data_IF_265841589803
#
_entry.id   IF_265841589803
#
_cell.length_a   1.000
_cell.length_b   1.000
_cell.length_c   1.000
_cell.angle_alpha   90.00
_cell.angle_beta   90.00
_cell.angle_gamma   90.00
#
_symmetry.space_group_name_H-M   'P 1'
#
loop_
_entity.id
_entity.type
_entity.pdbx_description
1 polymer ?
#
# COMPACT_ATOMS: atom_id res chain seq x y z
N UNK A 1 1.29 25.80 -23.00
CA UNK A 1 1.50 25.01 -22.21
C UNK A 1 1.44 23.60 -21.97
N UNK A 2 0.11 23.16 -22.91
CA UNK A 2 -0.08 21.84 -23.22
C UNK A 2 0.73 21.17 -24.28
N UNK A 3 1.43 21.84 -25.08
CA UNK A 3 1.88 20.95 -26.37
C UNK A 3 3.49 20.37 -25.98
N UNK A 4 3.93 20.85 -24.90
CA UNK A 4 5.42 20.43 -24.83
C UNK A 4 5.48 19.49 -23.99
N UNK A 5 4.92 19.07 -23.04
CA UNK A 5 4.75 18.11 -22.59
C UNK A 5 4.48 17.40 -23.48
N UNK A 6 3.38 16.80 -24.71
CA UNK A 6 2.82 15.82 -25.62
C UNK A 6 4.39 15.30 -26.39
N UNK A 7 5.21 16.28 -26.60
CA UNK A 7 6.68 15.72 -27.59
C UNK A 7 7.38 14.99 -26.59
N UNK A 8 7.91 15.02 -24.93
CA UNK A 8 8.63 14.17 -24.67
C UNK A 8 8.34 13.09 -24.35
N UNK A 9 7.12 12.82 -24.11
CA UNK A 9 6.40 11.91 -23.82
C UNK A 9 6.53 10.50 -24.84
N UNK A 10 6.89 11.33 -25.81
CA UNK A 10 6.85 10.35 -26.97
C UNK A 10 7.02 8.95 -27.12
N UNK A 11 7.86 7.84 -26.25
CA UNK A 11 8.55 6.91 -26.78
C UNK A 11 9.32 6.02 -25.64
N UNK A 12 9.52 6.60 -24.50
CA UNK A 12 10.87 6.10 -23.37
C UNK A 12 9.71 6.40 -21.73
N UNK A 13 9.06 7.54 -21.98
CA UNK A 13 8.14 7.98 -20.69
C UNK A 13 7.17 7.73 -20.09
N UNK A 14 6.39 6.72 -20.68
CA UNK A 14 5.02 6.53 -20.29
C UNK A 14 4.48 5.64 -19.30
N UNK A 15 5.61 4.44 -20.11
CA UNK A 15 6.07 2.93 -19.48
C UNK A 15 6.40 3.30 -17.87
N UNK A 16 7.71 3.61 -17.64
CA UNK A 16 8.33 4.20 -16.48
C UNK A 16 7.43 4.79 -15.25
N UNK A 17 6.58 5.94 -15.97
CA UNK A 17 5.89 6.62 -15.21
C UNK A 17 4.63 5.55 -14.33
N UNK A 18 4.26 5.26 -15.78
CA UNK A 18 2.73 4.45 -15.39
C UNK A 18 3.29 3.34 -13.63
N UNK A 19 4.57 2.26 -14.29
CA UNK A 19 5.07 1.60 -13.41
C UNK A 19 5.05 2.69 -11.88
N UNK A 20 6.21 3.44 -12.04
CA UNK A 20 6.46 4.53 -10.92
C UNK A 20 5.27 4.86 -10.01
N UNK A 21 4.15 5.44 -10.68
CA UNK A 21 2.85 5.13 -9.73
C UNK A 21 1.90 3.92 -8.85
N UNK A 22 1.98 2.80 -10.14
CA UNK A 22 1.54 1.51 -9.68
C UNK A 22 2.51 1.36 -7.77
N UNK A 23 3.63 1.43 -8.29
CA UNK A 23 4.45 0.99 -7.03
C UNK A 23 4.14 1.83 -6.05
N UNK A 24 3.72 3.36 -6.30
CA UNK A 24 3.35 4.03 -5.49
C UNK A 24 2.09 4.43 -4.82
N UNK A 25 1.25 3.88 -5.39
CA UNK A 25 0.32 3.63 -5.00
C UNK A 25 0.16 2.52 -4.25
N UNK A 26 0.90 1.37 -4.21
CA UNK A 26 0.67 -0.19 -3.38
C UNK A 26 1.37 0.06 -2.27
N UNK A 27 2.23 1.08 -2.44
CA UNK A 27 3.25 1.41 -0.88
C UNK A 27 2.37 1.93 -0.50
N UNK A 28 1.66 2.90 -0.71
CA UNK A 28 0.52 3.62 0.32
C UNK A 28 -0.80 3.23 0.81
N UNK A 29 -0.98 2.26 -0.25
CA UNK A 29 -2.45 1.07 0.06
C UNK A 29 -1.60 0.21 1.66
N UNK A 30 -0.85 -0.25 1.35
CA UNK A 30 0.06 -1.03 2.35
C UNK A 30 0.67 -0.38 3.57
N UNK A 31 0.36 0.77 3.51
CA UNK A 31 0.90 2.22 5.10
C UNK A 31 -0.43 2.17 5.36
N UNK A 32 -1.81 2.29 4.38
CA UNK A 32 -3.19 2.61 5.06
C UNK A 32 -3.10 1.23 5.44
N UNK A 33 -3.49 -0.05 5.59
CA UNK A 33 -3.60 -1.08 5.88
C UNK A 33 -2.30 -1.52 7.01
N UNK A 34 -1.45 -1.45 6.94
CA UNK A 34 -0.75 -0.93 8.30
C UNK A 34 -1.25 -0.35 9.61
N UNK A 35 -2.06 1.22 9.26
CA UNK A 35 -2.51 1.71 10.05
C UNK A 35 -3.48 1.52 10.57
N UNK A 36 -4.43 0.84 9.64
CA UNK A 36 -6.15 -0.11 10.38
C UNK A 36 -5.68 -1.05 11.35
N UNK A 37 -4.81 -1.75 10.76
CA UNK A 37 -4.20 -2.57 11.19
C UNK A 37 -4.04 -2.74 13.01
N UNK A 38 -2.99 -1.41 13.19
CA UNK A 38 -2.67 -0.69 14.20
C UNK A 38 -3.88 -0.08 15.20
N UNK A 39 -4.44 0.69 14.37
CA UNK A 39 -5.94 1.17 15.15
C UNK A 39 -7.02 0.09 15.49
N UNK A 40 -6.95 -1.64 14.77
CA UNK A 40 -7.64 -1.99 15.47
C UNK A 40 -7.47 -3.01 16.52
N UNK A 41 -6.03 -3.15 16.53
CA UNK A 41 -4.98 -3.87 17.64
C UNK A 41 -5.31 -2.74 19.15
N UNK A 42 -5.56 -1.93 19.27
CA UNK A 42 -5.79 -0.92 20.05
C UNK A 42 -7.49 -0.86 20.42
N UNK A 43 -8.72 -1.83 19.96
CA UNK A 43 -9.57 -1.57 20.07
C UNK A 43 -10.12 -2.06 21.27
N UNK A 44 -11.66 -1.99 21.80
CA UNK A 44 -11.60 -1.81 23.11
C UNK A 44 -11.61 -4.00 23.26
N UNK A 45 -11.88 -4.31 22.35
CA UNK A 45 -12.35 -5.76 22.45
C UNK A 45 -10.67 -6.74 22.39
N UNK A 46 -9.79 -5.91 21.40
CA UNK A 46 -8.59 -6.34 21.24
C UNK A 46 -7.42 -5.84 22.54
N UNK A 47 -7.78 -5.13 23.35
CA UNK A 47 -6.89 -4.61 24.68
C UNK A 47 -7.85 -5.18 25.82
N UNK A 48 -8.86 -5.60 25.83
CA UNK A 48 -9.76 -6.83 26.57
C UNK A 48 -8.78 -7.98 26.22
N UNK A 49 -8.87 -8.59 25.45
CA UNK A 49 -8.47 -9.91 24.63
C UNK A 49 -7.08 -9.81 24.95
N UNK A 50 -6.20 -9.03 24.74
CA UNK A 50 -4.69 -9.14 25.65
C UNK A 50 -4.73 -8.96 27.00
N UNK A 51 -5.61 -7.98 28.01
CA UNK A 51 -5.31 -7.90 29.29
C UNK A 51 -6.09 -9.27 29.94
N UNK A 52 -7.04 -9.76 29.47
CA UNK A 52 -7.96 -11.13 30.06
C UNK A 52 -7.62 -12.20 29.61
N UNK A 53 -6.68 -12.42 28.40
CA UNK A 53 -6.43 -13.91 27.80
C UNK A 53 -5.06 -13.92 27.80
N UNK A 54 -4.38 -13.10 27.11
CA UNK A 54 -2.83 -13.33 26.26
C UNK A 54 -2.18 -13.03 27.95
N UNK A 55 -2.44 -11.76 28.49
CA UNK A 55 -1.04 -11.60 29.73
C UNK A 55 -1.34 -11.98 30.99
N UNK A 56 -2.85 -12.58 31.39
CA UNK A 56 -3.14 -14.25 32.08
C UNK A 56 -2.68 -15.25 31.80
N UNK A 57 -1.98 -15.69 30.62
CA UNK A 57 -1.99 -16.97 30.37
C UNK A 57 -0.39 -17.74 31.15
N UNK A 58 -0.69 -19.08 31.27
CA UNK A 58 0.07 -19.02 32.25
C UNK A 58 1.74 -19.03 31.34
N UNK A 59 1.86 -19.31 30.44
CA UNK A 59 2.83 -18.94 29.76
C UNK A 59 3.69 -17.93 29.31
N UNK A 60 3.49 -16.74 29.97
CA UNK A 60 3.33 -14.95 29.66
C UNK A 60 3.73 -15.19 31.64
N UNK A 61 3.01 -15.80 32.03
CA UNK A 61 2.57 -15.67 33.34
C UNK A 61 4.14 -16.15 34.16
N UNK A 62 4.25 -17.01 33.62
CA UNK A 62 5.55 -18.05 34.04
C UNK A 62 7.37 -17.69 33.41
N UNK A 63 6.99 -17.28 32.24
CA UNK A 63 8.18 -17.25 31.74
C UNK A 63 8.78 -15.46 31.11
N UNK A 64 7.74 -14.21 31.49
CA UNK A 64 7.66 -12.97 31.56
C UNK A 64 7.99 -12.43 32.37
N UNK A 65 6.69 -12.27 33.50
CA UNK A 65 6.13 -11.61 34.23
C UNK A 65 5.26 -11.85 34.88
N UNK A 66 4.65 -11.88 36.55
CA UNK A 66 4.02 -12.23 37.31
C UNK A 66 3.08 -10.63 37.64
N UNK A 67 3.97 -9.63 37.11
CA UNK A 67 3.54 -8.04 37.81
C UNK A 67 3.05 -7.55 36.28
N UNK A 68 1.55 -7.50 36.22
CA UNK A 68 0.84 -7.21 35.57
C UNK A 68 1.44 -5.69 34.54
N UNK A 69 1.63 -4.95 35.67
CA UNK A 69 2.29 -3.42 35.41
C UNK A 69 3.15 -3.59 34.30
N UNK A 70 4.06 -4.52 34.61
CA UNK A 70 5.46 -4.40 34.43
C UNK A 70 4.83 -4.95 32.31
N UNK A 71 3.93 -5.97 32.35
CA UNK A 71 3.50 -6.64 31.62
C UNK A 71 2.47 -5.19 30.77
N UNK A 72 1.92 -4.52 30.93
CA UNK A 72 1.23 -3.20 30.60
C UNK A 72 2.66 -2.39 30.00
N UNK A 73 3.19 -2.47 30.65
CA UNK A 73 4.36 -1.20 29.98
C UNK A 73 5.38 -2.14 29.02
N UNK A 74 5.21 -2.98 28.73
CA UNK A 74 5.92 -4.00 27.32
C UNK A 74 5.16 -3.80 26.42
N UNK A 75 3.53 -4.36 26.24
CA UNK A 75 3.03 -4.28 25.57
C UNK A 75 2.89 -2.58 25.12
N UNK A 76 2.73 -1.79 25.97
CA UNK A 76 2.68 -0.47 25.24
C UNK A 76 4.02 0.01 24.74
N UNK A 77 5.11 -0.32 24.72
CA UNK A 77 6.35 -0.17 24.68
C UNK A 77 6.10 -0.44 23.13
N UNK A 78 5.78 -2.08 22.63
CA UNK A 78 6.21 -2.91 21.69
C UNK A 78 4.88 -1.62 20.78
N UNK A 79 3.43 -1.59 20.92
CA UNK A 79 2.70 -0.27 20.39
C UNK A 79 3.44 0.78 20.42
N UNK A 80 4.10 1.30 20.66
CA UNK A 80 4.38 2.88 20.76
C UNK A 80 5.33 2.52 19.53
N UNK A 81 6.85 1.05 19.48
CA UNK A 81 7.19 1.21 18.37
C UNK A 81 6.68 1.13 17.15
N UNK A 82 5.69 -0.01 17.11
CA UNK A 82 4.92 0.02 15.86
C UNK A 82 4.46 1.21 15.66
N UNK A 83 3.94 1.98 15.90
CA UNK A 83 2.97 3.85 16.18
C UNK A 83 4.61 4.46 15.70
N UNK A 84 5.25 4.44 15.82
CA UNK A 84 6.71 4.77 15.73
C UNK A 84 7.59 4.41 13.67
N UNK A 85 7.42 3.10 13.70
CA UNK A 85 7.15 2.74 12.41
C UNK A 85 6.41 3.48 11.67
N UNK A 86 4.99 3.20 11.38
CA UNK A 86 3.64 3.64 11.26
C UNK A 86 4.11 5.14 10.67
N UNK A 87 4.41 6.01 11.65
CA UNK A 87 4.32 7.48 11.55
C UNK A 87 5.33 7.92 10.62
N UNK A 88 5.93 6.97 10.87
CA UNK A 88 7.86 6.84 9.98
C UNK A 88 7.44 6.83 8.65
N UNK A 89 6.95 6.46 8.22
CA UNK A 89 6.01 6.07 6.71
C UNK A 89 5.21 7.34 6.09
N UNK A 90 4.12 7.30 7.39
CA UNK A 90 3.53 8.67 6.78
C UNK A 90 4.20 10.14 6.28
N UNK A 91 5.00 10.23 7.46
CA UNK A 91 6.50 11.32 7.10
C UNK A 91 6.81 11.54 5.71
N UNK A 92 7.21 10.30 5.78
CA UNK A 92 8.10 9.94 4.60
C UNK A 92 6.94 10.07 3.16
N UNK A 93 5.64 9.95 3.45
CA UNK A 93 5.27 10.02 1.92
C UNK A 93 4.39 11.57 2.25
N UNK A 94 3.97 12.54 3.23
CA UNK A 94 4.24 13.76 3.18
C UNK A 94 5.33 14.65 3.27
N UNK A 95 6.44 14.27 3.13
CA UNK A 95 7.30 14.98 2.76
C UNK A 95 7.51 14.65 1.23
N UNK A 96 7.11 14.10 0.38
CA UNK A 96 6.92 13.67 -0.37
C UNK A 96 5.50 14.30 -1.62
N UNK A 97 4.97 14.75 -0.78
CA UNK A 97 3.53 14.81 -1.31
C UNK A 97 4.19 16.80 -2.12
N UNK A 98 3.55 17.14 -3.27
CA UNK A 98 3.71 18.03 -3.78
C UNK A 98 2.88 19.58 -3.08
N UNK A 99 2.15 19.03 -2.78
CA UNK A 99 1.38 19.90 -1.62
C UNK A 99 2.25 20.53 -0.03
N UNK A 100 2.99 21.38 0.45
CA UNK A 100 3.49 21.45 1.35
C UNK A 100 3.26 21.39 2.71
N UNK A 101 1.80 21.91 2.70
CA UNK A 101 0.89 21.55 3.94
C UNK A 101 1.15 19.91 4.71
N UNK A 102 1.67 18.99 3.78
CA UNK A 102 1.96 17.76 4.24
C UNK A 102 3.16 17.92 4.80
N UNK A 103 4.03 18.65 4.68
CA UNK A 103 5.79 18.41 4.76
C UNK A 103 5.42 18.61 6.27
N UNK A 104 7.04 18.12 6.82
CA UNK A 104 7.18 18.23 8.45
C UNK A 104 6.29 17.87 9.32
N UNK A 105 5.72 16.69 8.97
CA UNK A 105 4.69 16.08 10.01
C UNK A 105 5.40 14.85 11.31
N UNK A 106 6.58 15.23 11.46
CA UNK A 106 7.38 14.58 12.70
C UNK A 106 7.16 15.19 13.42
N UNK A 107 7.15 16.46 13.34
CA UNK A 107 7.20 17.84 14.45
C UNK A 107 5.84 17.84 14.85
N UNK A 108 4.72 17.22 14.37
CA UNK A 108 3.72 17.23 14.87
C UNK A 108 3.57 15.74 15.84
N UNK A 109 3.67 14.85 15.30
CA UNK A 109 3.78 13.90 16.37
C UNK A 109 4.91 14.13 17.31
N UNK A 110 6.03 14.72 17.23
CA UNK A 110 6.63 14.88 18.76
C UNK A 110 6.03 15.30 19.57
N UNK A 111 5.04 16.59 19.42
CA UNK A 111 4.09 17.27 20.20
C UNK A 111 3.41 16.14 20.67
N UNK A 112 2.55 14.87 20.24
CA UNK A 112 1.43 14.72 20.29
C UNK A 112 2.34 13.41 21.63
N UNK A 113 3.46 12.91 22.14
CA UNK A 113 3.88 12.49 23.07
C UNK A 113 3.85 13.33 24.19
N UNK A 114 3.81 14.93 24.15
CA UNK A 114 3.84 15.29 25.00
C UNK A 114 2.63 16.28 25.92
N UNK A 115 1.47 16.42 24.78
CA UNK A 115 0.32 17.20 25.06
C UNK A 115 -0.61 16.13 25.10
N UNK A 116 -1.34 15.24 25.97
CA UNK A 116 -2.21 14.20 26.30
C UNK A 116 -3.45 15.22 27.05
N UNK A 117 -4.63 15.49 26.04
CA UNK A 117 -6.05 16.13 26.08
C UNK A 117 -6.60 15.17 25.27
N UNK A 118 -7.45 13.97 26.04
CA UNK A 118 -8.21 13.05 25.50
C UNK A 118 -9.41 13.95 24.38
N UNK A 119 -9.52 13.61 23.45
CA UNK A 119 -10.55 14.49 22.57
C UNK A 119 -11.40 12.69 22.00
N UNK A 120 -12.74 12.70 22.75
CA UNK A 120 -12.89 11.98 22.25
C UNK A 120 -13.23 11.71 20.99
N UNK A 121 -13.96 13.15 20.56
CA UNK A 121 -14.84 13.20 18.56
C UNK A 121 -12.94 12.59 17.97
N UNK A 122 -11.73 13.36 17.82
CA UNK A 122 -10.70 12.35 17.11
C UNK A 122 -10.79 11.29 16.93
N UNK A 123 -11.25 10.31 17.64
CA UNK A 123 -11.01 8.86 18.22
C UNK A 123 -12.33 8.29 16.72
N UNK A 124 -13.39 8.70 16.68
CA UNK A 124 -14.24 8.54 16.05
C UNK A 124 -14.10 8.95 14.44
N UNK A 125 -13.65 10.45 14.07
CA UNK A 125 -13.60 10.82 13.27
C UNK A 125 -11.96 9.49 12.45
N UNK A 126 -11.12 9.68 13.24
CA UNK A 126 -10.18 8.74 12.56
C UNK A 126 -10.95 7.42 12.50
N UNK A 127 -11.45 6.67 13.24
CA UNK A 127 -12.69 5.74 12.58
C UNK A 127 -12.98 5.51 11.16
N UNK A 128 -13.69 6.53 10.65
CA UNK A 128 -14.32 7.14 9.78
C UNK A 128 -13.69 7.42 8.70
N UNK A 129 -12.70 8.00 8.84
CA UNK A 129 -11.49 8.53 7.79
C UNK A 129 -11.00 6.99 7.29
N UNK A 130 -10.76 6.23 8.48
CA UNK A 130 -9.80 5.03 8.00
C UNK A 130 -10.99 3.80 6.89
N UNK A 131 -11.56 3.72 7.71
CA UNK A 131 -12.64 3.18 6.70
C UNK A 131 -12.71 4.05 5.11
N UNK A 132 -12.72 4.91 4.80
CA UNK A 132 -13.01 5.13 3.38
C UNK A 132 -11.25 5.44 2.90
N UNK A 133 -10.60 5.23 3.69
CA UNK A 133 -9.08 5.16 3.27
C UNK A 133 -9.30 3.43 3.14
N UNK A 134 -9.54 2.22 3.81
CA UNK A 134 -9.50 1.31 3.64
C UNK A 134 -10.02 0.64 1.95
N UNK A 135 -11.22 1.99 1.83
CA UNK A 135 -12.39 1.44 0.60
C UNK A 135 -11.64 1.57 -0.42
N UNK A 136 -10.59 3.08 0.12
CA UNK A 136 -9.31 3.17 -1.58
C UNK A 136 -8.37 1.77 -1.88
N UNK A 137 -8.20 1.46 -1.10
CA UNK A 137 -7.28 0.17 -0.62
C UNK A 137 -8.13 -0.77 -1.83
N UNK A 138 -9.38 -1.46 -1.14
CA UNK A 138 -9.95 -2.16 -2.01
C UNK A 138 -10.02 -1.52 -3.62
N UNK A 139 -10.42 -1.08 -4.04
CA UNK A 139 -10.73 -0.02 -4.97
C UNK A 139 -9.21 -0.27 -5.65
N UNK A 140 -7.84 0.20 -5.27
CA UNK A 140 -6.96 -0.17 -5.84
C UNK A 140 -6.54 -1.40 -6.18
N UNK A 141 -6.84 -2.43 -5.20
CA UNK A 141 -6.65 -3.73 -5.45
C UNK A 141 -7.34 -4.17 -6.85
N UNK A 142 -8.85 -3.68 -6.83
CA UNK A 142 -9.69 -3.83 -8.29
C UNK A 142 -8.84 -3.50 -9.37
N UNK A 143 -8.34 -2.31 -9.09
CA UNK A 143 -7.80 -1.57 -10.23
C UNK A 143 -6.59 -2.42 -11.16
N UNK A 144 -5.84 -2.76 -9.71
CA UNK A 144 -4.22 -3.72 -10.15
C UNK A 144 -5.20 -4.88 -10.89
N UNK A 145 -6.11 -5.29 -10.01
CA UNK A 145 -6.76 -6.72 -10.87
C UNK A 145 -7.18 -6.89 -12.24
N UNK A 146 -7.63 -5.84 -12.35
CA UNK A 146 -8.09 -5.72 -13.90
C UNK A 146 -7.06 -5.01 -15.03
N UNK A 147 -5.69 -3.98 -14.19
CA UNK A 147 -4.83 -3.43 -14.79
C UNK A 147 -3.95 -4.99 -15.77
N UNK A 148 -4.04 -6.04 -14.06
CA UNK A 148 -3.05 -7.03 -15.09
C UNK A 148 -4.06 -7.85 -16.02
N UNK A 149 -5.44 -7.73 -15.92
CA UNK A 149 -5.96 -8.54 -16.78
C UNK A 149 -6.31 -8.48 -18.07
N UNK A 150 -6.14 -6.81 -18.71
CA UNK A 150 -5.83 -5.95 -19.44
C UNK A 150 -4.01 -6.14 -20.05
N UNK A 151 -2.93 -6.20 -19.80
CA UNK A 151 -1.48 -6.43 -19.82
C UNK A 151 -1.76 -8.01 -20.24
N UNK A 152 -2.33 -8.81 -20.08
CA UNK A 152 -2.29 -10.56 -20.50
C UNK A 152 -3.36 -10.27 -21.77
N UNK A 153 -4.24 -9.80 -21.72
CA UNK A 153 -5.29 -9.48 -23.45
C UNK A 153 -4.18 -8.90 -24.60
N UNK A 154 -3.79 -8.11 -24.00
CA UNK A 154 -2.37 -7.08 -25.09
C UNK A 154 -1.59 -7.93 -25.76
N UNK A 155 -1.01 -8.70 -24.28
CA UNK A 155 -0.06 -9.93 -24.99
C UNK A 155 -0.19 -10.56 -25.47
N UNK A 156 -1.62 -11.56 -25.69
CA UNK A 156 -2.15 -12.51 -26.30
C UNK A 156 -2.84 -11.97 -27.63
N UNK A 157 -3.19 -10.97 -27.62
CA UNK A 157 -2.91 -10.41 -28.69
C UNK A 157 -2.12 -9.94 -29.98
N UNK A 158 -1.09 -9.45 -29.38
CA UNK A 158 0.20 -9.37 -30.03
C UNK A 158 0.92 -10.35 -30.49
N UNK A 159 0.83 -11.51 -29.85
CA UNK A 159 0.64 -12.76 -29.97
C UNK A 159 0.52 -13.61 -31.35
N UNK A 160 -0.97 -13.42 -31.22
CA UNK A 160 -2.05 -13.82 -32.77
C UNK A 160 -1.64 -13.33 -33.44
N UNK A 161 -1.22 -11.30 -33.67
CA UNK A 161 -0.61 -11.03 -34.99
C UNK A 161 0.51 -11.29 -35.38
N UNK A 162 1.27 -11.85 -34.59
CA UNK A 162 3.10 -12.48 -34.74
C UNK A 162 2.60 -13.83 -35.32
N UNK A 163 2.01 -14.85 -35.26
CA UNK A 163 1.86 -16.12 -35.52
C UNK A 163 0.83 -16.04 -36.91
N UNK A 164 0.04 -14.60 -37.18
CA UNK A 164 -0.40 -14.28 -38.88
C UNK A 164 0.60 -14.09 -39.19
N UNK A 165 1.70 -12.86 -39.27
CA UNK A 165 2.65 -12.63 -39.73
C UNK A 165 3.55 -13.76 -40.20
N UNK A 166 3.91 -14.90 -39.49
CA UNK A 166 4.99 -16.03 -39.62
C UNK A 166 4.22 -17.06 -40.46
N UNK A 167 2.94 -17.27 -40.15
CA UNK A 167 2.10 -17.90 -41.29
C UNK A 167 1.88 -17.62 -42.51
N UNK A 168 2.00 -16.25 -42.84
CA UNK A 168 1.88 -15.59 -44.10
C UNK A 168 3.21 -15.71 -44.89
N UNK A 169 4.32 -15.25 -43.99
CA UNK A 169 5.73 -15.43 -44.38
C UNK A 169 6.27 -16.79 -44.84
N UNK A 170 5.36 -18.28 -44.43
CA UNK A 170 5.62 -18.96 -44.35
C UNK A 170 5.32 -20.03 -45.53
N UNK A 171 3.99 -19.16 -45.92
CA UNK A 171 3.24 -19.43 -47.57
C UNK A 171 3.64 -18.72 -48.19
N UNK A 172 4.07 -17.63 -48.36
CA UNK A 172 4.80 -17.07 -49.55
C UNK A 172 6.15 -17.86 -49.89
N UNK A 173 7.06 -18.29 -49.02
CA UNK A 173 8.08 -19.03 -48.94
C UNK A 173 8.19 -20.64 -50.06
N UNK A 174 6.78 -21.03 -49.30
CA UNK A 174 6.34 -22.58 -49.76
C UNK A 174 5.68 -22.00 -51.36
N UNK A 175 4.96 -20.75 -51.74
CA UNK A 175 4.72 -20.10 -52.78
C UNK A 175 5.81 -20.18 -53.98
N UNK A 176 6.80 -19.73 -53.52
CA UNK A 176 8.27 -19.56 -54.44
C UNK A 176 9.08 -20.69 -54.64
N UNK A 177 8.98 -21.67 -54.25
CA UNK A 177 9.64 -23.15 -54.04
C UNK A 177 8.33 -23.49 -55.36
N UNK A 178 7.15 -23.24 -54.97
CA UNK A 178 6.52 -24.35 -56.47
C UNK A 178 6.76 -23.50 -57.76
N UNK A 179 7.17 -22.30 -58.33
CA UNK A 179 7.40 -21.71 -59.35
C UNK A 179 8.80 -22.08 -59.56
N UNK A 180 9.20 -23.11 -58.89
CA UNK A 180 10.68 -23.60 -59.57
C UNK A 180 10.98 -25.02 -60.46
N UNK A 181 10.03 -25.05 -60.39
CA UNK A 181 9.75 -27.19 -60.92
C UNK A 181 8.98 -27.05 -62.00
#
# INVERSE_FOLDING_TARGET
MVSEVSSLLGRAGTAGLGKAVEVLDTLVANTIVKGSNLMQSLSKENIAHLKEVVLLSEGVQHLISKDMEELLRIAAADKREELKIFSGEVVRFGNRCKDPQWHNLDRYFEKLGSELTPQKQLKEEADTVMQQLMTLVQYTAELYHELHALDRFEQDYRRKLQEEDNSNAAQRGNLCLHFHL
#
